data_IF_706037312824
#
_entry.id   IF_706037312824
#
_cell.length_a   1.000
_cell.length_b   1.000
_cell.length_c   1.000
_cell.angle_alpha   90.00
_cell.angle_beta   90.00
_cell.angle_gamma   90.00
#
_symmetry.space_group_name_H-M   'P 1'
#
loop_
_entity.id
_entity.type
_entity.pdbx_description
1 polymer ?
#
# COMPACT_ATOMS: atom_id res chain seq x y z
N UNK A 1 -35.37 -39.39 -1.35
CA UNK A 1 -33.71 -39.05 -1.48
C UNK A 1 -33.98 -37.77 -0.85
N UNK A 2 -33.31 -37.78 0.63
CA UNK A 2 -32.80 -36.89 1.74
C UNK A 2 -32.27 -35.54 1.41
N UNK A 3 -32.87 -34.35 1.70
CA UNK A 3 -32.02 -32.98 1.17
C UNK A 3 -30.96 -33.46 2.26
N UNK A 4 -29.95 -33.06 1.62
CA UNK A 4 -28.88 -32.42 2.74
C UNK A 4 -28.47 -31.13 2.54
N UNK A 5 -27.86 -30.33 3.37
CA UNK A 5 -26.91 -28.94 3.11
C UNK A 5 -25.76 -29.28 2.28
N UNK A 6 -25.90 -28.54 1.18
CA UNK A 6 -24.82 -28.60 0.82
C UNK A 6 -23.78 -27.29 0.97
N UNK A 7 -22.49 -27.29 1.63
CA UNK A 7 -21.56 -26.94 1.96
C UNK A 7 -20.44 -26.33 1.40
N UNK A 8 -19.75 -25.49 1.57
CA UNK A 8 -18.25 -25.13 0.51
C UNK A 8 -17.94 -24.67 1.81
N UNK A 9 -16.48 -25.84 1.64
CA UNK A 9 -15.70 -25.14 3.17
C UNK A 9 -14.00 -24.73 2.33
N UNK A 10 -13.81 -23.43 3.18
CA UNK A 10 -12.22 -22.84 2.41
C UNK A 10 -11.74 -22.33 3.92
N UNK A 11 -10.55 -21.47 3.36
CA UNK A 11 -9.67 -20.91 4.54
C UNK A 11 -10.13 -19.82 4.23
N UNK A 12 -9.75 -18.67 5.20
CA UNK A 12 -9.58 -17.39 5.19
C UNK A 12 -9.17 -16.64 6.38
N UNK A 13 -9.29 -15.23 6.73
CA UNK A 13 -8.43 -13.99 7.47
C UNK A 13 -9.58 -13.32 7.10
N UNK A 14 -9.92 -12.67 8.74
CA UNK A 14 -10.74 -11.10 9.08
C UNK A 14 -9.58 -10.24 8.26
N UNK A 15 -9.74 -8.82 8.09
CA UNK A 15 -9.21 -7.66 7.84
C UNK A 15 -9.93 -6.67 7.67
N UNK A 16 -9.88 -5.71 8.68
CA UNK A 16 -10.15 -4.55 7.74
C UNK A 16 -10.56 -4.12 6.13
N UNK A 17 -11.25 -3.57 6.26
CA UNK A 17 -11.76 -2.58 4.86
C UNK A 17 -10.63 -1.79 4.40
N UNK A 18 -9.69 -0.64 5.05
CA UNK A 18 -9.16 0.10 5.10
C UNK A 18 -7.82 -0.26 6.00
N UNK A 19 -6.94 -0.47 5.06
CA UNK A 19 -6.01 -1.38 5.39
C UNK A 19 -5.30 -0.76 3.83
N UNK A 20 -3.99 -0.06 4.76
CA UNK A 20 -2.87 -0.08 3.65
C UNK A 20 -1.24 -0.08 3.85
N UNK A 21 -0.47 -0.45 3.02
CA UNK A 21 0.78 -0.85 3.45
C UNK A 21 1.51 0.67 2.73
N UNK A 22 2.43 0.68 4.08
CA UNK A 22 3.38 2.37 3.76
C UNK A 22 4.61 1.57 3.11
N UNK A 23 5.32 1.71 1.73
CA UNK A 23 6.34 1.78 1.15
C UNK A 23 7.00 2.49 1.17
N UNK A 24 8.43 2.49 1.14
CA UNK A 24 9.96 3.19 0.62
C UNK A 24 9.54 3.88 0.35
N UNK A 25 9.84 5.62 -0.41
CA UNK A 25 9.17 6.18 -1.51
C UNK A 25 10.33 6.52 -1.92
N UNK A 26 11.80 6.83 -1.36
CA UNK A 26 13.28 6.61 -2.27
C UNK A 26 14.26 5.53 -1.25
N UNK A 27 15.27 5.56 -1.79
CA UNK A 27 16.41 4.33 -1.28
C UNK A 27 16.97 5.17 0.29
N UNK A 28 17.07 4.55 0.43
CA UNK A 28 17.89 5.94 2.11
C UNK A 28 18.40 5.07 3.24
N UNK A 29 18.56 4.94 4.48
CA UNK A 29 18.64 4.17 5.97
C UNK A 29 17.60 5.15 6.85
N UNK A 30 17.14 4.26 7.39
CA UNK A 30 16.15 4.34 8.04
C UNK A 30 16.54 5.17 9.22
N UNK A 31 16.58 6.42 9.40
CA UNK A 31 17.16 7.45 10.75
C UNK A 31 16.44 7.62 11.74
N UNK A 32 14.99 7.58 11.73
CA UNK A 32 14.07 7.87 12.83
C UNK A 32 12.71 7.07 12.16
N UNK A 33 12.12 6.43 13.53
CA UNK A 33 10.53 5.76 13.80
C UNK A 33 10.11 6.56 14.97
N UNK A 34 9.00 7.06 14.01
CA UNK A 34 8.05 8.20 15.57
C UNK A 34 7.10 7.68 15.99
N UNK A 35 6.55 6.44 15.40
CA UNK A 35 5.66 5.49 15.83
C UNK A 35 5.82 4.40 16.20
N UNK A 36 4.85 3.74 17.05
CA UNK A 36 5.04 2.21 17.63
C UNK A 36 3.93 1.46 17.38
N UNK A 37 3.88 -0.05 17.42
CA UNK A 37 2.82 -0.77 17.17
C UNK A 37 1.71 -0.44 18.09
N UNK A 38 0.45 -0.47 17.81
CA UNK A 38 -0.69 -0.33 18.20
C UNK A 38 -0.92 1.37 18.48
N UNK A 39 -0.28 2.29 17.74
CA UNK A 39 -0.41 3.66 17.89
C UNK A 39 -1.53 4.05 16.88
N UNK A 40 -2.51 4.93 17.50
CA UNK A 40 -3.54 5.72 16.30
C UNK A 40 -2.61 7.07 15.97
N UNK A 41 -2.58 6.64 14.34
CA UNK A 41 -2.22 7.92 13.64
C UNK A 41 -3.32 8.43 12.61
N UNK A 42 -3.45 9.88 12.48
CA UNK A 42 -3.73 10.85 11.63
C UNK A 42 -3.17 10.39 10.45
N UNK A 43 -3.58 10.72 9.36
CA UNK A 43 -3.41 10.48 7.47
C UNK A 43 -2.50 11.88 7.94
N UNK A 44 -1.41 11.79 7.14
CA UNK A 44 -0.53 13.13 6.66
C UNK A 44 0.50 12.83 8.34
N UNK A 45 0.47 12.05 9.15
CA UNK A 45 0.88 12.06 10.21
C UNK A 45 2.24 11.29 9.77
N UNK A 46 3.65 11.59 10.22
CA UNK A 46 5.17 11.38 10.05
C UNK A 46 5.07 9.97 10.58
N UNK A 47 5.73 9.26 9.78
CA UNK A 47 5.75 7.93 10.39
C UNK A 47 7.54 7.53 10.65
N UNK A 48 8.08 7.46 9.53
CA UNK A 48 9.32 7.31 8.88
C UNK A 48 9.85 8.61 8.73
N UNK A 49 10.86 8.86 9.13
CA UNK A 49 12.48 9.45 8.79
C UNK A 49 13.57 8.65 7.88
N UNK A 50 13.82 8.68 6.53
CA UNK A 50 15.14 8.41 6.00
C UNK A 50 16.11 9.35 5.77
N UNK A 51 17.16 8.73 5.67
CA UNK A 51 18.20 9.79 5.51
C UNK A 51 19.08 8.53 4.10
N UNK A 52 19.51 10.00 3.39
CA UNK A 52 20.24 9.97 1.96
C UNK A 52 21.35 10.92 2.25
N UNK A 53 22.86 10.14 2.58
CA UNK A 53 23.83 11.37 3.04
C UNK A 53 24.34 12.43 1.59
N UNK A 54 24.26 11.07 0.48
CA UNK A 54 24.52 12.00 -1.16
C UNK A 54 23.77 12.92 -1.53
N UNK A 55 22.23 12.89 -1.25
CA UNK A 55 21.17 13.94 -1.67
C UNK A 55 21.69 15.06 -0.24
N UNK A 56 21.94 14.95 0.89
CA UNK A 56 22.22 16.10 1.73
C UNK A 56 23.26 16.26 1.29
N UNK A 57 24.58 16.27 0.79
CA UNK A 57 25.81 16.79 0.25
C UNK A 57 25.34 17.75 -1.12
N UNK A 58 24.53 16.70 -2.18
CA UNK A 58 24.13 17.67 -3.04
C UNK A 58 23.59 18.87 -3.40
N UNK A 59 22.46 18.91 -2.14
CA UNK A 59 21.10 19.89 -1.94
C UNK A 59 22.12 20.72 -0.90
N UNK A 60 23.43 20.73 -0.65
CA UNK A 60 24.39 21.52 0.17
C UNK A 60 25.30 22.02 -1.21
N UNK A 61 25.46 21.49 -2.02
CA UNK A 61 25.96 21.85 -2.68
C UNK A 61 25.87 22.90 -3.72
N UNK A 62 24.60 22.32 -4.04
CA UNK A 62 23.81 23.66 -4.99
C UNK A 62 22.97 24.66 -4.20
N UNK A 63 23.02 24.81 -2.84
CA UNK A 63 22.73 25.79 -1.84
C UNK A 63 24.07 26.84 -1.89
N UNK A 64 25.09 26.39 -1.85
CA UNK A 64 26.26 27.10 -1.74
C UNK A 64 26.87 27.76 -2.65
N UNK A 65 26.26 27.43 -4.14
CA UNK A 65 26.56 27.66 -5.44
C UNK A 65 25.31 28.79 -5.95
N UNK A 66 23.89 28.63 -5.22
CA UNK A 66 23.15 29.70 -5.48
C UNK A 66 23.80 31.01 -4.44
N UNK A 67 24.03 30.47 -3.45
CA UNK A 67 24.56 31.61 -2.85
C UNK A 67 25.60 32.65 -3.27
N UNK A 68 26.85 31.96 -3.73
CA UNK A 68 28.19 32.36 -4.64
C UNK A 68 27.13 32.84 -5.87
N UNK A 69 26.61 32.87 -6.67
CA UNK A 69 25.85 33.51 -7.67
C UNK A 69 24.84 34.56 -7.20
N UNK A 70 24.43 34.31 -6.54
CA UNK A 70 23.54 35.59 -5.80
C UNK A 70 24.28 36.71 -5.49
N UNK A 71 25.52 36.25 -4.70
CA UNK A 71 26.62 37.37 -4.49
C UNK A 71 27.63 38.17 -5.18
N UNK A 72 28.02 37.48 -6.52
CA UNK A 72 28.59 37.91 -7.52
C UNK A 72 27.62 38.62 -8.06
N UNK A 73 25.76 38.29 -8.53
CA UNK A 73 25.57 39.19 -9.10
C UNK A 73 24.74 40.34 -8.50
N UNK A 74 24.51 40.29 -7.14
CA UNK A 74 24.97 41.77 -6.39
C UNK A 74 25.88 43.01 -6.65
N UNK A 75 27.32 42.29 -6.95
CA UNK A 75 28.69 42.61 -6.94
C UNK A 75 28.50 43.57 -8.26
N UNK A 76 28.15 42.47 -9.59
CA UNK A 76 27.50 43.30 -11.22
C UNK A 76 26.98 44.04 -10.86
N UNK A 77 25.72 44.09 -10.20
CA UNK A 77 24.77 45.18 -10.11
C UNK A 77 24.70 46.68 -9.64
N UNK A 78 25.54 46.28 -8.30
CA UNK A 78 26.58 47.58 -7.72
C UNK A 78 27.55 48.18 -8.45
N UNK A 79 28.50 47.53 -9.57
CA UNK A 79 29.62 47.87 -10.20
C UNK A 79 28.73 49.02 -11.65
N UNK A 80 27.48 47.97 -12.29
CA UNK A 80 26.63 49.35 -12.77
C UNK A 80 26.44 50.10 -12.86
N UNK A 81 26.18 50.59 -11.61
CA UNK A 81 25.41 51.41 -10.68
C UNK A 81 26.48 52.63 -10.56
N UNK A 82 27.79 52.06 -10.52
CA UNK A 82 29.01 53.00 -10.37
C UNK A 82 29.13 53.54 -11.70
N UNK A 83 28.89 53.25 -12.65
CA UNK A 83 29.46 53.51 -14.41
C UNK A 83 28.49 54.75 -14.33
N UNK A 84 29.71 55.92 -15.26
CA UNK A 84 28.80 57.16 -15.28
C UNK A 84 28.66 57.39 -17.23
N UNK A 85 27.66 57.37 -17.57
CA UNK A 85 26.67 57.53 -18.96
C UNK A 85 27.69 58.66 -19.85
N UNK A 86 28.68 59.16 -19.26
CA UNK A 86 28.96 60.10 -20.15
C UNK A 86 29.94 59.65 -21.07
N UNK A 87 30.82 58.61 -20.41
CA UNK A 87 31.89 58.06 -21.30
C UNK A 87 32.04 56.76 -21.69
N UNK A 88 32.46 56.79 -23.38
CA UNK A 88 32.14 56.39 -24.54
C UNK A 88 33.16 54.28 -23.80
N UNK A 89 34.00 54.70 -23.30
CA UNK A 89 34.13 53.11 -22.17
C UNK A 89 33.35 52.56 -21.38
N UNK A 90 32.63 53.73 -20.52
CA UNK A 90 30.99 53.13 -19.85
C UNK A 90 30.06 52.17 -20.85
N UNK A 91 29.92 52.76 -21.56
CA UNK A 91 28.79 51.99 -22.72
C UNK A 91 29.29 50.39 -22.82
N UNK A 92 30.79 50.46 -23.53
CA UNK A 92 31.33 48.79 -23.43
C UNK A 92 31.23 48.00 -22.02
N UNK A 93 31.47 48.37 -21.20
CA UNK A 93 31.52 48.26 -19.62
C UNK A 93 29.99 47.49 -19.14
N UNK A 94 29.16 48.79 -19.33
CA UNK A 94 27.91 48.14 -19.03
C UNK A 94 27.07 47.39 -20.12
N UNK A 95 27.78 47.58 -21.21
CA UNK A 95 27.21 46.27 -21.83
C UNK A 95 27.67 44.34 -21.62
N UNK A 96 28.92 44.63 -21.29
CA UNK A 96 29.53 43.61 -20.22
C UNK A 96 29.28 43.00 -19.47
N UNK A 97 28.77 44.12 -18.44
CA UNK A 97 28.11 43.79 -16.96
C UNK A 97 26.82 43.17 -17.12
N UNK A 98 26.00 43.78 -18.24
CA UNK A 98 24.46 43.21 -18.81
C UNK A 98 24.48 41.64 -18.97
N UNK A 99 24.73 41.22 -19.86
CA UNK A 99 25.72 40.02 -20.79
C UNK A 99 25.74 38.70 -19.39
N UNK A 100 27.15 39.35 -18.27
CA UNK A 100 27.08 38.77 -17.36
C UNK A 100 25.90 38.59 -16.54
N UNK A 101 25.26 39.56 -16.11
CA UNK A 101 23.87 39.64 -15.26
C UNK A 101 22.86 38.37 -15.98
N UNK A 102 22.55 38.61 -17.27
CA UNK A 102 22.31 37.72 -17.85
C UNK A 102 22.69 36.30 -17.98
N UNK A 103 23.61 36.30 -17.66
CA UNK A 103 23.93 34.66 -17.81
C UNK A 103 24.40 33.97 -16.15
N UNK A 104 24.33 35.27 -15.28
CA UNK A 104 24.05 34.53 -13.66
C UNK A 104 22.43 34.37 -13.72
N UNK A 105 22.16 35.23 -14.09
CA UNK A 105 20.65 35.23 -13.82
C UNK A 105 20.01 33.67 -14.52
N UNK A 106 20.49 33.86 -15.64
CA UNK A 106 19.80 31.91 -16.25
C UNK A 106 20.21 30.86 -15.11
N UNK A 107 21.48 31.23 -15.31
CA UNK A 107 22.64 30.15 -14.25
C UNK A 107 21.72 29.54 -12.31
N UNK A 108 21.41 31.29 -12.76
CA UNK A 108 20.17 31.17 -11.13
C UNK A 108 18.81 30.35 -11.20
N UNK A 109 18.24 30.67 -12.27
CA UNK A 109 17.04 29.91 -12.50
C UNK A 109 17.30 28.64 -12.75
N UNK A 110 18.36 28.21 -13.30
CA UNK A 110 18.53 26.45 -13.88
C UNK A 110 19.07 25.91 -12.29
N UNK A 111 19.59 26.31 -11.33
CA UNK A 111 20.10 26.10 -10.29
C UNK A 111 18.65 26.12 -9.05
N UNK A 112 17.98 26.99 -8.94
CA UNK A 112 17.17 26.63 -8.83
C UNK A 112 16.15 26.19 -8.92
N UNK A 113 15.91 25.37 -10.06
CA UNK A 113 14.77 24.51 -10.78
C UNK A 113 15.40 23.30 -9.95
N UNK A 114 16.98 22.58 -10.74
CA UNK A 114 17.47 21.62 -9.58
C UNK A 114 17.37 21.94 -7.82
N UNK A 115 17.69 22.84 -7.40
CA UNK A 115 17.11 22.67 -5.89
C UNK A 115 15.91 22.42 -5.76
N UNK A 116 14.92 22.60 -6.53
CA UNK A 116 13.28 22.60 -6.36
C UNK A 116 13.40 21.02 -6.38
N UNK A 117 14.12 20.20 -7.50
CA UNK A 117 13.90 18.84 -7.66
C UNK A 117 14.70 17.94 -6.44
N UNK A 118 15.96 18.59 -6.17
CA UNK A 118 16.51 18.52 -4.59
C UNK A 118 15.41 17.41 -3.52
N UNK A 119 14.89 19.05 -3.28
CA UNK A 119 13.68 19.54 -2.01
C UNK A 119 12.50 18.53 -2.26
N UNK A 120 12.18 18.15 -3.57
CA UNK A 120 11.16 17.13 -3.86
C UNK A 120 11.69 15.52 -3.00
N UNK A 121 12.91 15.32 -3.62
CA UNK A 121 13.70 14.39 -2.83
C UNK A 121 13.62 14.24 -1.51
N UNK A 122 13.86 14.79 -0.90
CA UNK A 122 14.13 14.85 0.41
C UNK A 122 12.80 14.87 0.99
N UNK A 123 12.01 15.55 0.35
CA UNK A 123 10.38 15.62 1.10
C UNK A 123 9.76 14.27 0.62
N UNK A 124 10.45 13.16 -0.21
CA UNK A 124 10.29 12.03 -0.36
C UNK A 124 11.05 10.94 1.06
N UNK A 125 11.61 11.49 1.29
CA UNK A 125 12.23 10.64 2.30
C UNK A 125 11.35 10.69 3.95
N UNK A 126 10.47 11.84 3.87
CA UNK A 126 9.91 11.79 5.29
C UNK A 126 8.68 10.54 4.86
N UNK A 127 8.37 9.85 5.32
CA UNK A 127 7.30 8.56 5.39
C UNK A 127 5.62 9.19 5.88
N UNK A 128 4.72 9.31 5.28
CA UNK A 128 3.68 9.98 6.08
C UNK A 128 2.61 8.83 6.15
N UNK A 129 1.74 8.53 6.96
CA UNK A 129 0.44 8.06 6.61
C UNK A 129 -0.76 7.91 5.34
N UNK A 130 -0.85 7.01 5.34
CA UNK A 130 -1.62 7.37 4.07
C UNK A 130 -3.23 7.44 4.52
N UNK A 131 -3.99 7.05 5.88
CA UNK A 131 -4.52 6.84 5.83
C UNK A 131 -4.80 6.86 7.58
N UNK A 132 -5.54 7.28 8.21
CA UNK A 132 -6.33 7.51 9.65
C UNK A 132 -6.62 6.04 10.32
N UNK A 133 -5.68 5.43 10.99
CA UNK A 133 -5.61 3.96 11.74
C UNK A 133 -4.86 3.93 12.79
N UNK A 134 -4.94 2.49 13.28
CA UNK A 134 -4.02 1.92 13.80
C UNK A 134 -2.27 1.50 12.97
N UNK A 135 -1.76 1.49 13.73
CA UNK A 135 -0.11 0.84 13.20
C UNK A 135 0.07 -0.96 13.48
N UNK A 136 -0.25 -1.24 12.61
CA UNK A 136 -0.11 -3.13 12.69
C UNK A 136 0.69 -3.40 12.73
N UNK A 137 2.11 -2.58 12.59
CA UNK A 137 3.38 -3.99 12.25
C UNK A 137 3.97 -3.70 13.25
N UNK A 138 4.81 -4.91 14.17
CA UNK A 138 5.32 -5.11 15.39
C UNK A 138 6.90 -5.16 15.45
N UNK A 139 7.72 -4.95 16.35
CA UNK A 139 9.00 -4.84 16.08
C UNK A 139 9.36 -3.53 15.36
N UNK A 140 8.90 -2.66 14.61
CA UNK A 140 9.93 -1.58 13.83
C UNK A 140 11.00 -1.10 14.20
N UNK A 141 11.20 -1.01 15.39
CA UNK A 141 12.52 -0.58 15.99
C UNK A 141 13.31 -1.21 15.86
N UNK A 142 13.73 -2.93 16.35
CA UNK A 142 14.35 -3.55 15.42
C UNK A 142 14.52 -4.06 14.36
N UNK A 143 13.34 -4.02 13.43
CA UNK A 143 13.27 -4.50 11.92
C UNK A 143 14.41 -3.30 11.23
N UNK A 144 13.70 -2.19 11.66
CA UNK A 144 14.16 -1.32 10.27
C UNK A 144 15.29 0.15 10.90
N UNK A 145 15.11 0.20 12.33
CA UNK A 145 16.18 1.28 12.65
C UNK A 145 17.41 1.06 12.35
N UNK A 146 18.27 2.02 11.47
CA UNK A 146 19.41 2.09 11.42
C UNK A 146 19.61 1.10 9.94
N UNK A 147 18.65 0.38 9.16
CA UNK A 147 19.11 -0.30 8.00
C UNK A 147 18.63 0.37 7.04
N UNK A 148 19.35 0.09 5.61
CA UNK A 148 19.31 0.22 4.63
C UNK A 148 17.83 0.20 3.83
N UNK A 149 17.24 0.71 2.83
CA UNK A 149 15.75 0.61 2.75
C UNK A 149 15.90 0.92 1.31
N UNK A 150 15.05 0.19 0.46
CA UNK A 150 15.04 0.74 -0.96
C UNK A 150 13.53 0.83 -1.72
N UNK A 151 13.40 1.68 -2.75
CA UNK A 151 12.26 1.87 -2.96
C UNK A 151 11.44 1.09 -3.50
N UNK A 152 10.22 1.46 -3.14
CA UNK A 152 8.88 -0.17 -3.12
C UNK A 152 8.94 -0.78 -2.01
N UNK A 153 10.01 -1.01 -1.09
CA UNK A 153 9.88 -1.77 0.15
C UNK A 153 9.18 -1.42 1.09
N UNK A 154 8.26 -2.77 1.21
CA UNK A 154 7.08 -2.27 2.68
C UNK A 154 7.76 -2.35 3.99
N UNK A 155 7.38 -1.55 4.42
CA UNK A 155 7.91 -1.44 5.56
C UNK A 155 7.07 -0.95 7.32
N UNK A 156 5.95 -0.66 7.10
CA UNK A 156 4.44 -1.06 8.00
C UNK A 156 3.21 -0.76 7.49
N UNK A 157 2.64 -1.07 8.14
CA UNK A 157 0.82 -1.21 7.42
C UNK A 157 0.22 -0.75 8.77
N UNK A 158 -1.10 0.28 7.92
CA UNK A 158 -1.76 1.23 9.02
C UNK A 158 -3.06 1.12 8.36
N UNK A 159 -4.12 0.27 9.44
CA UNK A 159 -5.12 -0.10 8.97
C UNK A 159 -6.26 0.84 10.29
N UNK A 160 -7.54 0.71 9.69
CA UNK A 160 -8.68 1.63 10.12
C UNK A 160 -8.92 0.34 11.37
N UNK A 161 -9.21 -0.10 12.26
CA UNK A 161 -9.71 -0.92 12.97
C UNK A 161 -10.77 -0.76 13.67
N UNK A 162 -11.53 0.24 13.83
CA UNK A 162 -12.90 1.11 14.31
C UNK A 162 -14.02 1.17 12.47
N UNK A 163 -13.06 0.77 11.72
CA UNK A 163 -14.11 0.82 10.38
C UNK A 163 -14.77 -0.42 10.20
N UNK A 164 -15.41 -0.83 8.93
CA UNK A 164 -15.95 -2.16 8.33
C UNK A 164 -14.77 -3.01 8.30
N UNK A 165 -14.81 -4.58 8.44
CA UNK A 165 -13.98 -5.37 8.23
C UNK A 165 -14.85 -6.51 7.35
N UNK A 166 -13.76 -7.12 6.88
CA UNK A 166 -14.33 -8.18 5.68
C UNK A 166 -13.41 -9.19 5.93
N UNK A 167 -14.08 -10.80 5.34
CA UNK A 167 -13.60 -12.05 5.64
C UNK A 167 -13.01 -11.91 3.91
N UNK A 168 -11.87 -12.19 3.86
CA UNK A 168 -11.09 -12.85 2.77
C UNK A 168 -10.69 -14.28 3.01
N UNK A 169 -11.65 -14.77 2.12
CA UNK A 169 -11.87 -16.38 1.92
C UNK A 169 -11.36 -16.93 0.53
N UNK A 170 -10.48 -18.24 0.55
CA UNK A 170 -9.93 -19.03 -0.17
C UNK A 170 -10.39 -20.07 -0.62
N UNK A 171 -11.13 -20.57 -1.61
CA UNK A 171 -11.86 -21.80 -2.04
C UNK A 171 -11.30 -21.99 -3.12
N UNK A 172 -11.00 -23.62 -3.31
CA UNK A 172 -10.24 -24.21 -4.42
C UNK A 172 -11.10 -24.08 -5.36
N UNK A 173 -10.38 -23.90 -7.02
CA UNK A 173 -10.75 -23.71 -7.99
C UNK A 173 -11.43 -24.81 -8.38
N UNK A 174 -11.40 -25.79 -7.99
CA UNK A 174 -12.05 -27.15 -8.05
C UNK A 174 -13.81 -26.64 -7.99
N UNK A 175 -13.50 -25.71 -6.72
CA UNK A 175 -14.79 -25.93 -5.94
C UNK A 175 -16.17 -24.99 -6.13
N UNK A 176 -15.27 -23.86 -6.79
CA UNK A 176 -15.73 -22.34 -7.26
C UNK A 176 -17.21 -22.57 -8.17
N UNK A 177 -16.75 -23.30 -9.33
CA UNK A 177 -18.40 -23.68 -10.01
C UNK A 177 -19.37 -23.74 -9.43
N UNK A 178 -19.48 -24.68 -7.80
CA UNK A 178 -20.62 -25.19 -7.18
C UNK A 178 -20.76 -23.65 -6.61
N UNK A 179 -20.05 -22.74 -6.16
CA UNK A 179 -20.44 -21.21 -5.77
C UNK A 179 -21.00 -20.61 -6.93
N UNK A 180 -20.50 -20.56 -8.04
CA UNK A 180 -21.26 -19.66 -9.04
C UNK A 180 -22.32 -20.49 -9.63
N UNK A 181 -23.05 -21.58 -9.25
CA UNK A 181 -24.00 -22.14 -9.99
C UNK A 181 -25.46 -21.48 -8.85
N UNK A 182 -24.78 -21.68 -7.75
CA UNK A 182 -25.29 -21.43 -6.12
C UNK A 182 -26.00 -20.12 -6.44
N UNK A 183 -24.94 -19.05 -6.73
CA UNK A 183 -25.22 -17.69 -7.12
C UNK A 183 -26.16 -17.38 -7.95
N UNK A 184 -26.27 -17.98 -8.77
CA UNK A 184 -26.89 -18.24 -10.46
C UNK A 184 -28.70 -18.95 -9.93
N UNK A 185 -28.61 -19.66 -9.37
CA UNK A 185 -30.05 -20.06 -9.00
C UNK A 185 -30.28 -19.22 -7.83
N UNK A 186 -29.91 -18.81 -7.01
CA UNK A 186 -30.07 -17.27 -5.65
C UNK A 186 -30.42 -16.18 -6.56
N UNK A 187 -31.50 -15.69 -5.99
CA UNK A 187 -31.25 -14.15 -6.55
C UNK A 187 -30.82 -13.37 -5.16
N UNK A 188 -30.38 -13.80 -4.10
CA UNK A 188 -30.00 -13.43 -3.32
C UNK A 188 -28.30 -13.31 -2.82
N UNK A 189 -27.50 -12.43 -2.53
CA UNK A 189 -26.28 -13.18 -2.04
C UNK A 189 -26.21 -14.30 -1.44
N UNK A 190 -24.97 -15.06 -1.64
CA UNK A 190 -24.75 -16.22 -0.50
C UNK A 190 -24.14 -16.10 0.41
N UNK A 191 -24.67 -16.72 1.55
CA UNK A 191 -24.76 -16.52 3.57
C UNK A 191 -23.67 -17.53 3.13
N UNK A 192 -22.20 -17.31 4.08
CA UNK A 192 -21.41 -17.50 4.65
C UNK A 192 -21.57 -17.69 6.03
N UNK A 193 -21.36 -18.50 6.90
CA UNK A 193 -20.93 -19.30 8.06
C UNK A 193 -19.45 -19.37 8.59
N UNK A 194 -18.97 -18.83 9.32
CA UNK A 194 -17.11 -19.23 10.32
C UNK A 194 -17.23 -19.04 11.43
N UNK A 195 -16.27 -19.58 11.76
CA UNK A 195 -15.94 -19.80 13.31
C UNK A 195 -14.10 -19.49 13.26
N UNK A 196 -13.98 -18.61 14.26
CA UNK A 196 -12.88 -17.37 14.76
C UNK A 196 -12.22 -19.38 15.03
N UNK A 197 -10.67 -19.22 14.96
CA UNK A 197 -9.80 -20.45 15.53
C UNK A 197 -9.85 -20.01 16.65
N UNK A 198 -9.19 -19.44 17.32
CA UNK A 198 -9.15 -17.96 18.42
C UNK A 198 -10.88 -18.37 19.58
N UNK A 199 -12.13 -18.48 19.11
CA UNK A 199 -13.37 -18.74 19.31
C UNK A 199 -14.38 -19.80 18.66
N UNK A 200 -14.02 -20.54 18.83
CA UNK A 200 -14.51 -22.10 17.96
C UNK A 200 -16.10 -22.00 18.88
N UNK A 201 -16.53 -21.76 19.81
CA UNK A 201 -17.84 -22.22 20.18
C UNK A 201 -18.56 -21.51 19.83
N UNK A 202 -18.18 -20.22 18.40
CA UNK A 202 -19.15 -18.89 17.97
C UNK A 202 -19.18 -19.28 16.55
N UNK A 203 -20.38 -19.07 15.74
CA UNK A 203 -20.33 -19.01 14.84
C UNK A 203 -21.04 -17.53 13.98
N UNK A 204 -19.95 -16.94 13.68
CA UNK A 204 -20.38 -16.31 12.94
C UNK A 204 -20.95 -16.17 11.22
N UNK A 205 -21.64 -14.75 10.94
CA UNK A 205 -22.43 -14.97 9.51
C UNK A 205 -22.04 -13.52 8.48
N UNK A 206 -22.34 -13.79 7.59
CA UNK A 206 -21.62 -12.98 6.79
C UNK A 206 -22.36 -13.17 5.01
N UNK A 207 -22.12 -12.06 4.05
CA UNK A 207 -22.43 -12.30 2.91
C UNK A 207 -21.14 -12.14 1.48
N UNK A 208 -21.51 -12.99 1.12
CA UNK A 208 -20.68 -12.52 -0.12
C UNK A 208 -20.88 -11.40 -0.77
N UNK A 209 -19.98 -10.77 -1.34
CA UNK A 209 -19.65 -9.27 -1.67
C UNK A 209 -18.86 -9.10 -3.23
N UNK A 210 -18.11 -10.51 -3.40
CA UNK A 210 -17.31 -10.04 -4.48
C UNK A 210 -16.50 -11.78 -4.42
N UNK A 211 -16.75 -12.59 -5.52
CA UNK A 211 -15.88 -13.11 -5.93
C UNK A 211 -14.68 -12.81 -7.03
N UNK A 212 -13.77 -13.58 -6.92
CA UNK A 212 -12.94 -12.72 -7.72
C UNK A 212 -12.66 -13.97 -9.36
N UNK A 213 -12.34 -13.01 -10.43
CA UNK A 213 -12.27 -13.82 -11.47
C UNK A 213 -11.18 -14.67 -12.28
N UNK A 214 -10.45 -14.41 -10.80
CA UNK A 214 -9.22 -15.04 -11.85
C UNK A 214 -8.31 -15.89 -10.57
N UNK A 215 -8.04 -17.05 -10.73
CA UNK A 215 -7.64 -18.06 -9.58
C UNK A 215 -6.30 -17.90 -9.86
N UNK A 216 -5.75 -17.47 -8.29
CA UNK A 216 -4.34 -17.29 -7.45
C UNK A 216 -3.53 -18.53 -7.42
N UNK A 217 -2.74 -18.84 -7.18
CA UNK A 217 -1.64 -19.85 -6.46
C UNK A 217 -1.99 -19.49 -4.34
N UNK A 218 -2.12 -20.33 -4.04
CA UNK A 218 -2.26 -20.62 -2.41
C UNK A 218 -0.48 -20.92 -2.27
N UNK A 219 -0.17 -20.73 -0.97
CA UNK A 219 0.70 -20.53 -0.04
C UNK A 219 1.68 -22.11 -0.77
N UNK A 220 0.64 -23.22 -0.82
CA UNK A 220 0.83 -24.62 -1.17
C UNK A 220 1.38 -24.71 -2.41
N UNK A 221 1.12 -23.63 -3.19
CA UNK A 221 0.72 -23.55 -4.46
C UNK A 221 -0.58 -24.13 -5.36
N UNK A 222 -1.15 -24.70 -4.86
CA UNK A 222 -2.61 -24.88 -5.19
C UNK A 222 -3.21 -23.71 -5.70
N UNK A 223 -4.57 -23.98 -6.78
CA UNK A 223 -4.98 -22.70 -7.45
C UNK A 223 -6.23 -22.62 -6.22
N UNK A 224 -6.66 -21.44 -5.80
CA UNK A 224 -7.59 -21.24 -5.21
C UNK A 224 -8.25 -19.66 -6.26
N UNK A 225 -9.21 -19.25 -5.51
CA UNK A 225 -10.26 -18.59 -5.61
C UNK A 225 -10.27 -17.90 -4.84
N UNK A 226 -10.02 -15.90 -4.59
CA UNK A 226 -10.55 -15.36 -3.40
C UNK A 226 -11.82 -14.79 -3.78
N UNK A 227 -12.90 -15.01 -2.47
CA UNK A 227 -14.40 -14.36 -1.77
C UNK A 227 -13.39 -13.08 -1.01
N UNK A 228 -14.50 -12.21 -1.19
CA UNK A 228 -14.64 -11.28 -0.10
C UNK A 228 -16.37 -11.64 0.46
N UNK A 229 -16.05 -11.29 1.77
CA UNK A 229 -17.28 -11.71 2.95
C UNK A 229 -17.33 -10.38 3.51
N UNK A 230 -18.48 -9.70 3.25
CA UNK A 230 -18.72 -8.66 3.92
C UNK A 230 -19.59 -8.87 5.44
N UNK A 231 -19.08 -8.36 6.31
CA UNK A 231 -19.33 -9.02 7.67
C UNK A 231 -19.92 -7.41 8.49
N UNK A 232 -20.97 -8.54 9.50
CA UNK A 232 -20.85 -7.16 10.58
C UNK A 232 -20.56 -7.27 11.77
N UNK A 233 -19.77 -5.78 11.79
CA UNK A 233 -18.86 -5.13 12.49
C UNK A 233 -19.74 -5.44 14.07
N UNK A 234 -20.61 -5.19 14.22
CA UNK A 234 -21.04 -5.06 15.48
C UNK A 234 -21.22 -6.25 16.21
N UNK A 235 -21.20 -7.55 15.35
CA UNK A 235 -21.33 -8.64 15.80
C UNK A 235 -20.39 -9.47 16.11
N UNK A 236 -18.84 -8.80 15.70
CA UNK A 236 -17.92 -9.66 16.44
C UNK A 236 -17.14 -9.15 17.64
N UNK A 237 -16.73 -9.45 18.71
CA UNK A 237 -15.80 -9.12 19.51
C UNK A 237 -14.28 -9.53 19.64
N UNK A 238 -13.08 -8.64 19.68
CA UNK A 238 -11.71 -8.93 19.96
C UNK A 238 -11.45 -9.29 18.28
N UNK A 239 -11.82 -8.45 17.15
CA UNK A 239 -11.17 -8.60 16.43
C UNK A 239 -9.80 -8.29 16.23
N UNK A 240 -8.98 -9.23 15.43
CA UNK A 240 -7.78 -8.99 15.20
C UNK A 240 -7.25 -9.25 13.62
N UNK A 241 -7.11 -7.95 12.82
CA UNK A 241 -6.05 -8.11 11.70
C UNK A 241 -5.64 -9.52 11.66
N UNK A 242 -5.89 -10.40 10.40
CA UNK A 242 -5.29 -11.33 10.25
C UNK A 242 -5.72 -12.75 10.57
N UNK A 243 -7.03 -12.58 11.68
CA UNK A 243 -6.91 -13.53 12.43
C UNK A 243 -7.86 -14.98 11.63
N UNK A 244 -7.20 -16.25 11.56
CA UNK A 244 -7.58 -17.42 11.15
C UNK A 244 -9.33 -17.72 10.87
N UNK A 245 -9.63 -18.06 10.09
CA UNK A 245 -11.32 -18.61 10.11
C UNK A 245 -11.39 -19.67 9.06
N UNK A 246 -12.39 -20.63 9.77
CA UNK A 246 -12.79 -21.63 9.20
C UNK A 246 -13.93 -21.18 8.09
N UNK A 247 -14.05 -20.35 7.40
CA UNK A 247 -15.16 -20.48 6.12
C UNK A 247 -16.35 -21.31 5.93
N UNK A 248 -17.52 -21.37 5.76
CA UNK A 248 -18.28 -22.61 4.90
C UNK A 248 -19.71 -21.38 4.40
N UNK A 249 -19.13 -21.48 2.73
CA UNK A 249 -20.74 -21.40 1.89
C UNK A 249 -21.70 -22.11 1.53
N UNK A 250 -22.70 -21.25 2.53
CA UNK A 250 -23.82 -22.42 2.01
C UNK A 250 -24.52 -22.07 0.88
N UNK A 251 -24.73 -23.36 -0.03
CA UNK A 251 -24.84 -23.24 -1.33
C UNK A 251 -26.45 -24.30 -1.90
N UNK A 252 -27.04 -23.95 -0.50
CA UNK A 252 -28.50 -24.42 -0.55
C UNK A 252 -28.45 -26.31 -0.38
N UNK A 253 -29.36 -26.64 -0.82
CA UNK A 253 -29.78 -28.53 -0.66
C UNK A 253 -29.67 -29.32 -1.77
N UNK A 254 -28.71 -29.84 -1.71
CA UNK A 254 -28.27 -30.95 -2.70
C UNK A 254 -28.93 -32.54 -1.91
N UNK A 255 -28.88 -33.67 -3.06
CA UNK A 255 -29.36 -34.91 -2.24
C UNK A 255 -28.25 -35.20 -1.50
N UNK A 256 -28.64 -36.15 -0.94
CA UNK A 256 -27.79 -36.91 -0.10
C UNK A 256 -26.93 -37.90 -0.66
N UNK A 257 -26.62 -38.17 -1.71
CA UNK A 257 -26.18 -39.52 -2.56
C UNK A 257 -25.11 -38.55 -3.52
N UNK A 258 -25.53 -37.23 -3.85
CA UNK A 258 -24.41 -36.45 -4.54
C UNK A 258 -23.52 -35.65 -3.53
N UNK A 259 -23.91 -35.68 -2.42
CA UNK A 259 -22.86 -34.82 -1.40
C UNK A 259 -21.96 -35.66 -1.07
N UNK A 260 -22.25 -37.18 -0.50
CA UNK A 260 -21.54 -38.39 -0.37
C UNK A 260 -20.46 -38.74 -1.49
N UNK A 261 -20.91 -38.93 -2.34
CA UNK A 261 -20.29 -39.35 -4.28
C UNK A 261 -19.54 -38.60 -5.11
N UNK A 262 -19.48 -37.51 -4.97
CA UNK A 262 -19.30 -36.42 -5.14
C UNK A 262 -17.56 -36.44 -5.99
N UNK A 263 -17.07 -36.75 -4.87
CA UNK A 263 -15.52 -36.75 -4.78
C UNK A 263 -15.35 -37.97 -5.78
N UNK A 264 -15.74 -38.88 -5.41
CA UNK A 264 -15.56 -40.13 -6.32
C UNK A 264 -16.70 -39.96 -7.86
N UNK A 265 -17.34 -39.61 -7.92
CA UNK A 265 -18.10 -38.75 -9.51
C UNK A 265 -17.07 -38.19 -10.27
N UNK A 266 -15.97 -37.07 -9.46
CA UNK A 266 -15.57 -36.05 -10.14
C UNK A 266 -14.25 -36.65 -10.18
N UNK A 267 -13.64 -37.65 -9.47
CA UNK A 267 -12.43 -38.94 -9.80
C UNK A 267 -12.51 -39.47 -11.15
N UNK A 268 -13.99 -40.35 -10.94
CA UNK A 268 -14.08 -40.90 -11.94
C UNK A 268 -14.27 -40.18 -13.65
N UNK A 269 -14.86 -38.73 -13.12
CA UNK A 269 -14.98 -37.80 -14.65
C UNK A 269 -13.78 -38.03 -15.15
N UNK A 270 -12.73 -37.10 -14.18
CA UNK A 270 -11.49 -36.79 -14.23
C UNK A 270 -10.60 -37.91 -15.10
N UNK A 271 -10.73 -39.27 -14.81
CA UNK A 271 -10.29 -40.27 -15.47
C UNK A 271 -10.80 -40.74 -16.74
N UNK A 272 -12.13 -40.61 -16.80
CA UNK A 272 -12.67 -40.66 -18.20
C UNK A 272 -12.43 -39.44 -19.42
N UNK A 273 -12.09 -38.87 -18.77
CA UNK A 273 -11.62 -37.68 -19.77
C UNK A 273 -10.71 -37.60 -20.07
N UNK A 274 -9.37 -38.04 -19.84
CA UNK A 274 -8.12 -38.42 -20.06
C UNK A 274 -7.71 -39.71 -20.76
N UNK A 275 -8.88 -40.80 -21.09
CA UNK A 275 -8.74 -41.53 -21.78
C UNK A 275 -9.75 -41.45 -23.13
#
# INVERSE_FOLDING_TARGET
LTPADFKIEGTGSLQPVDQQNVFATADGVVDQILVRQGEHVSAETTLITLRDSDLELESSRVRGEIQTSLKRLAVIQAARLGLNPTDANALQQANRLTAEEEELNERLKSLNEQATLLKNQQDALTLKSPITGEVLTWDLQEKLLARPVQRGQRLLTVADLQGPWVLKMEVPDSEIGHVLAAQRENKQPLSVSFLLLTDPDQTYQGTIEKIAAIAEPDADGKPVVQITVKLDHETIKGLRPGASVLPQIDCGTRSLGYVWLRRLFEAVQRELFFF
#
